data_IF_532110270003
#
_entry.id   IF_532110270003
#
_cell.length_a   1.000
_cell.length_b   1.000
_cell.length_c   1.000
_cell.angle_alpha   90.00
_cell.angle_beta   90.00
_cell.angle_gamma   90.00
#
_symmetry.space_group_name_H-M   'P 1'
#
loop_
_entity.id
_entity.type
_entity.pdbx_description
1 polymer ?
#
# COMPACT_ATOMS: atom_id res chain seq x y z
N UNK A 1 -15.42 -17.15 4.57
CA UNK A 1 -15.26 -16.21 5.78
C UNK A 1 -14.93 -14.89 5.54
N UNK A 2 -15.15 -14.11 6.15
CA UNK A 2 -14.86 -12.55 6.31
C UNK A 2 -12.92 -12.49 6.01
N UNK A 3 -12.59 -13.26 6.76
CA UNK A 3 -10.71 -13.31 6.29
C UNK A 3 -10.64 -13.80 4.76
N UNK A 4 -11.11 -14.81 4.67
CA UNK A 4 -10.55 -15.40 2.92
C UNK A 4 -10.98 -14.73 2.03
N UNK A 5 -12.13 -13.41 2.15
CA UNK A 5 -12.14 -12.53 1.35
C UNK A 5 -10.64 -11.30 1.24
N UNK A 6 -10.62 -11.23 2.44
CA UNK A 6 -9.59 -10.34 2.94
C UNK A 6 -8.52 -10.68 2.42
N UNK A 7 -8.27 -11.98 2.44
CA UNK A 7 -6.91 -12.94 1.42
C UNK A 7 -6.65 -12.98 0.40
N UNK A 8 -7.88 -13.12 -0.32
CA UNK A 8 -7.97 -12.89 -1.91
C UNK A 8 -8.12 -11.58 -1.96
N UNK A 9 -8.41 -10.28 -1.59
CA UNK A 9 -8.08 -8.99 -2.28
C UNK A 9 -6.58 -8.61 -2.11
N UNK A 10 -6.11 -8.88 -0.67
CA UNK A 10 -4.93 -8.28 -0.91
C UNK A 10 -3.72 -9.41 -1.65
N UNK A 11 -3.98 -10.69 -1.55
CA UNK A 11 -3.16 -11.95 -2.74
C UNK A 11 -3.28 -11.06 -4.28
N UNK A 12 -4.50 -10.43 -4.50
CA UNK A 12 -4.54 -9.66 -6.05
C UNK A 12 -3.76 -8.26 -5.81
N UNK A 13 -3.64 -7.81 -5.07
CA UNK A 13 -2.87 -6.36 -4.88
C UNK A 13 -1.42 -6.50 -4.64
N UNK A 14 -1.04 -7.57 -4.35
CA UNK A 14 0.61 -8.02 -3.88
C UNK A 14 0.81 -8.44 -5.17
N UNK A 15 -0.19 -8.83 -6.34
CA UNK A 15 -0.08 -9.60 -7.80
C UNK A 15 0.16 -8.48 -8.93
N UNK A 16 -0.22 -7.74 -8.85
CA UNK A 16 -0.02 -6.19 -9.37
C UNK A 16 0.91 -5.38 -9.30
N UNK A 17 1.11 -5.11 -7.44
CA UNK A 17 2.68 -4.59 -7.08
C UNK A 17 3.54 -5.50 -7.81
N UNK A 18 3.93 -6.43 -7.73
CA UNK A 18 4.63 -7.11 -8.53
C UNK A 18 4.93 -7.33 -10.22
N UNK A 19 3.64 -6.66 -10.65
CA UNK A 19 3.69 -6.69 -11.97
C UNK A 19 4.43 -5.57 -12.49
N UNK A 20 4.45 -4.50 -11.43
CA UNK A 20 4.81 -3.16 -11.99
C UNK A 20 6.26 -3.23 -11.22
N UNK A 21 6.94 -2.84 -12.48
CA UNK A 21 8.48 -2.94 -12.49
C UNK A 21 9.00 -1.47 -11.94
N UNK A 22 8.54 -0.44 -11.49
CA UNK A 22 8.94 0.64 -11.23
C UNK A 22 7.80 1.34 -10.37
N UNK A 23 7.95 1.60 -8.88
CA UNK A 23 7.25 2.82 -8.37
C UNK A 23 7.11 4.13 -8.83
N UNK A 24 6.26 4.25 -9.42
CA UNK A 24 6.30 5.83 -9.13
C UNK A 24 5.60 6.99 -8.45
N UNK A 25 6.08 7.67 -7.87
CA UNK A 25 5.38 8.69 -6.95
C UNK A 25 3.60 8.73 -7.51
N UNK A 26 3.19 8.88 -8.73
CA UNK A 26 1.96 8.69 -9.22
C UNK A 26 0.91 7.89 -8.81
N UNK A 27 1.84 6.22 -9.26
CA UNK A 27 1.15 5.06 -9.07
C UNK A 27 0.96 4.79 -7.23
N UNK A 28 2.28 5.14 -6.48
CA UNK A 28 2.22 5.04 -5.17
C UNK A 28 1.01 5.43 -4.20
N UNK A 29 0.68 6.77 -5.02
CA UNK A 29 -0.40 7.57 -4.28
C UNK A 29 -1.65 6.47 -4.51
N UNK A 30 -2.02 6.42 -5.62
CA UNK A 30 -3.66 5.61 -5.89
C UNK A 30 -3.49 4.81 -5.16
N UNK A 31 -2.34 3.55 -5.13
CA UNK A 31 -2.54 2.59 -4.12
C UNK A 31 -2.37 2.57 -2.78
N UNK A 32 -2.05 3.94 -2.26
CA UNK A 32 -2.40 4.33 -1.22
C UNK A 32 -3.91 4.70 -0.82
N UNK A 33 -4.52 5.38 -1.99
CA UNK A 33 -5.55 5.51 -1.62
C UNK A 33 -6.45 4.23 -1.87
N UNK A 34 -6.44 3.35 -2.78
CA UNK A 34 -7.22 1.64 -2.99
C UNK A 34 -6.77 0.89 -1.40
N UNK A 35 -5.80 1.32 -0.56
CA UNK A 35 -5.38 0.79 0.51
C UNK A 35 -6.29 1.22 1.32
N UNK A 36 -6.38 2.68 1.68
CA UNK A 36 -7.40 3.30 2.73
C UNK A 36 -8.59 2.91 2.94
N UNK A 37 -8.93 2.86 1.29
CA UNK A 37 -10.68 2.22 1.30
C UNK A 37 -10.79 1.14 1.39
N UNK A 38 -9.83 0.37 1.00
CA UNK A 38 -10.51 -1.22 1.90
C UNK A 38 -10.43 -1.42 2.74
N UNK A 39 -9.34 -0.54 4.08
CA UNK A 39 -9.28 -0.80 5.13
C UNK A 39 -10.56 -0.33 6.25
N UNK A 40 -11.00 1.42 5.73
CA UNK A 40 -12.40 1.62 5.77
C UNK A 40 -13.35 0.91 5.35
N UNK A 41 -13.27 -0.19 3.95
CA UNK A 41 -14.23 -1.19 4.28
C UNK A 41 -14.42 -2.35 4.96
N UNK A 42 -13.17 -2.73 5.82
CA UNK A 42 -12.81 -3.69 6.59
C UNK A 42 -13.32 -3.30 8.28
N UNK A 43 -14.47 -2.14 8.42
CA UNK A 43 -14.21 -1.56 9.83
C UNK A 43 -13.15 -1.41 10.67
N UNK A 44 -11.62 -0.98 9.93
CA UNK A 44 -10.67 -0.50 10.70
C UNK A 44 -10.88 0.59 11.16
N UNK A 45 -10.47 1.22 12.41
CA UNK A 45 -10.77 2.43 12.82
C UNK A 45 -9.52 3.34 11.91
N UNK A 46 -10.69 4.74 11.77
CA UNK A 46 -9.86 5.81 10.49
C UNK A 46 -8.13 6.06 11.67
N UNK A 47 -7.94 6.14 12.78
CA UNK A 47 -6.93 6.30 13.19
C UNK A 47 -5.79 5.38 12.86
N UNK A 48 -6.20 4.36 12.48
CA UNK A 48 -5.01 2.97 12.76
C UNK A 48 -4.77 3.44 11.20
N UNK A 49 -5.70 3.53 10.28
CA UNK A 49 -5.62 3.67 8.60
C UNK A 49 -5.08 4.62 8.54
N UNK A 50 -5.28 5.80 9.28
CA UNK A 50 -4.52 7.02 8.75
C UNK A 50 -2.62 6.93 9.56
N UNK A 51 -2.42 6.44 10.23
CA UNK A 51 -0.99 6.35 10.79
C UNK A 51 -0.42 5.03 10.32
N UNK A 52 -1.46 4.37 9.16
CA UNK A 52 -0.62 3.11 8.65
C UNK A 52 -0.60 3.60 7.24
N UNK A 53 -0.80 4.52 6.60
CA UNK A 53 -1.10 4.91 5.28
C UNK A 53 0.18 5.76 5.48
N UNK A 54 0.30 6.56 6.78
CA UNK A 54 1.57 7.12 6.70
C UNK A 54 3.46 6.49 6.69
N UNK A 55 3.20 5.48 7.69
CA UNK A 55 3.88 4.89 7.84
C UNK A 55 4.21 4.09 6.74
N UNK A 56 3.67 3.75 5.51
CA UNK A 56 3.68 3.17 4.14
C UNK A 56 4.42 3.75 3.54
N UNK A 57 3.56 5.16 3.48
CA UNK A 57 4.27 6.83 2.53
C UNK A 57 5.67 6.73 3.15
N UNK A 58 6.23 6.53 4.23
CA UNK A 58 7.18 7.19 4.66
C UNK A 58 8.03 6.17 4.01
N UNK A 59 8.24 5.03 4.42
CA UNK A 59 8.85 3.74 3.45
C UNK A 59 9.09 3.53 2.48
N UNK A 60 7.91 3.58 1.80
CA UNK A 60 8.17 4.21 0.32
C UNK A 60 9.03 4.80 -0.22
N UNK A 61 9.18 5.92 0.35
CA UNK A 61 9.95 7.20 0.13
C UNK A 61 10.98 6.70 0.49
N UNK A 62 11.18 6.47 1.86
CA UNK A 62 12.90 6.14 2.17
C UNK A 62 13.88 5.45 1.35
N UNK A 63 12.63 4.17 1.00
CA UNK A 63 13.30 3.15 -0.06
C UNK A 63 13.73 3.99 -1.43
N UNK A 64 13.05 4.86 -2.36
CA UNK A 64 13.45 5.31 -2.98
C UNK A 64 14.71 6.03 -3.40
N UNK A 65 14.64 6.52 -2.12
CA UNK A 65 15.96 7.62 -1.63
C UNK A 65 16.98 6.78 -1.75
N UNK A 66 17.19 5.45 -0.82
CA UNK A 66 17.73 4.72 -0.55
C UNK A 66 18.74 4.01 -2.21
N UNK A 67 17.34 3.59 -2.65
CA UNK A 67 17.88 2.83 -4.09
C UNK A 67 18.47 3.92 -5.06
N UNK A 68 17.99 5.24 -4.85
CA UNK A 68 18.41 6.53 -5.94
C UNK A 68 20.14 6.97 -5.41
N UNK A 69 20.42 6.09 -4.03
CA UNK A 69 21.81 6.72 -3.07
C UNK A 69 23.00 5.80 -3.39
N UNK A 70 22.59 4.42 -3.99
CA UNK A 70 23.33 3.54 -4.69
C UNK A 70 24.04 3.81 -5.78
N UNK A 71 25.27 4.24 -5.73
CA UNK A 71 25.66 4.56 -7.30
C UNK A 71 25.68 2.93 -8.43
#
# INVERSE_FOLDING_TARGET
MAFESLTERLSGIFKKLRGQVRLSERNMEDMLKEIRVALLEADVNYRVVKQFVANVKEKALGQEVLSKLNP
#
